data_IF_745110590444
#
_entry.id   IF_745110590444
#
_cell.length_a   1.000
_cell.length_b   1.000
_cell.length_c   1.000
_cell.angle_alpha   90.00
_cell.angle_beta   90.00
_cell.angle_gamma   90.00
#
_symmetry.space_group_name_H-M   'P 1'
#
loop_
_entity.id
_entity.type
_entity.pdbx_description
1 polymer ?
#
# COMPACT_ATOMS: atom_id res chain seq x y z
N UNK A 1 -2.77 -3.18 -56.79
CA UNK A 1 -3.33 -1.75 -57.57
C UNK A 1 -4.05 -0.27 -56.80
N UNK A 2 -4.23 -0.68 -55.45
CA UNK A 2 -5.27 0.18 -54.95
C UNK A 2 -4.34 1.34 -53.56
N UNK A 3 -3.27 1.10 -53.81
CA UNK A 3 -2.22 1.60 -52.68
C UNK A 3 -1.20 3.32 -53.34
N UNK A 4 -1.17 3.55 -54.83
CA UNK A 4 -0.72 4.24 -55.66
C UNK A 4 -1.55 5.91 -55.70
N UNK A 5 -2.51 5.77 -54.82
CA UNK A 5 -3.26 7.19 -55.44
C UNK A 5 -3.15 8.20 -54.58
N UNK A 6 -1.56 8.51 -54.01
CA UNK A 6 -1.35 9.54 -53.11
C UNK A 6 -1.05 10.53 -54.15
N UNK A 7 -2.07 11.10 -54.58
CA UNK A 7 -2.16 12.42 -54.80
C UNK A 7 -2.53 13.34 -53.28
N UNK A 8 -1.02 13.64 -52.99
CA UNK A 8 -0.43 14.21 -51.34
C UNK A 8 -0.69 16.10 -51.20
N UNK A 9 -1.99 16.09 -50.76
CA UNK A 9 -1.63 17.24 -49.07
C UNK A 9 -2.58 17.25 -48.26
N UNK A 10 -2.10 17.43 -47.36
CA UNK A 10 -3.26 17.84 -45.78
C UNK A 10 -3.18 15.85 -45.36
N UNK A 11 -3.71 14.96 -45.79
CA UNK A 11 -3.97 13.75 -44.95
C UNK A 11 -2.65 12.66 -44.83
N UNK A 12 -1.27 12.79 -45.35
CA UNK A 12 0.09 12.20 -44.65
C UNK A 12 0.01 13.49 -43.18
N UNK A 13 -0.04 14.20 -43.13
CA UNK A 13 0.54 14.51 -41.78
C UNK A 13 -0.64 14.58 -40.66
N UNK A 14 -1.98 15.01 -41.60
CA UNK A 14 -3.17 15.01 -40.45
C UNK A 14 -3.37 13.95 -39.93
N UNK A 15 -3.47 12.39 -40.57
CA UNK A 15 -3.21 11.48 -40.21
C UNK A 15 -2.81 10.75 -38.83
N UNK A 16 -1.35 11.17 -39.02
CA UNK A 16 -0.39 11.38 -37.59
C UNK A 16 -0.59 11.95 -36.32
N UNK A 17 -1.24 13.24 -37.42
CA UNK A 17 -1.27 14.70 -36.49
C UNK A 17 -2.34 14.25 -35.89
N UNK A 18 -3.76 13.56 -36.29
CA UNK A 18 -4.79 13.36 -35.46
C UNK A 18 -4.72 12.05 -34.47
N UNK A 19 -4.06 11.30 -34.81
CA UNK A 19 -3.69 10.29 -33.88
C UNK A 19 -2.82 10.69 -32.65
N UNK A 20 -1.87 11.83 -32.59
CA UNK A 20 -0.88 11.88 -31.94
C UNK A 20 -1.88 13.42 -31.00
N UNK A 21 -2.75 13.69 -31.47
CA UNK A 21 -3.59 14.87 -30.85
C UNK A 21 -5.02 13.71 -30.06
N UNK A 22 -5.47 12.92 -30.60
CA UNK A 22 -6.37 12.48 -29.83
C UNK A 22 -5.44 11.18 -28.93
N UNK A 23 -4.04 10.83 -29.06
CA UNK A 23 -3.58 10.34 -27.85
C UNK A 23 -3.18 10.93 -26.97
N UNK A 24 -2.71 12.19 -27.00
CA UNK A 24 -2.95 13.52 -26.06
C UNK A 24 -4.01 13.76 -25.53
N UNK A 25 -5.01 14.04 -26.00
CA UNK A 25 -6.06 14.24 -25.56
C UNK A 25 -6.91 13.09 -24.55
N UNK A 26 -6.70 11.96 -25.03
CA UNK A 26 -6.84 10.85 -24.53
C UNK A 26 -6.10 10.50 -23.16
N UNK A 27 -4.63 10.87 -23.02
CA UNK A 27 -4.18 10.92 -21.60
C UNK A 27 -4.61 12.43 -20.88
N UNK A 28 -4.66 13.29 -21.37
CA UNK A 28 -5.28 14.66 -20.45
C UNK A 28 -6.81 13.72 -19.92
N UNK A 29 -7.89 13.55 -20.54
CA UNK A 29 -8.92 13.07 -20.28
C UNK A 29 -8.45 11.87 -18.85
N UNK A 30 -7.68 10.98 -19.62
CA UNK A 30 -7.63 9.89 -18.27
C UNK A 30 -6.95 10.24 -17.25
N UNK A 31 -6.31 11.69 -17.04
CA UNK A 31 -5.67 11.84 -15.66
C UNK A 31 -6.76 12.87 -15.44
N UNK A 32 -7.55 13.51 -15.80
CA UNK A 32 -8.85 14.17 -15.39
C UNK A 32 -9.66 13.78 -14.71
N UNK A 33 -9.91 12.33 -15.08
CA UNK A 33 -11.10 11.29 -14.93
C UNK A 33 -10.34 11.04 -13.35
N UNK A 34 -9.06 10.46 -13.56
CA UNK A 34 -8.21 9.87 -12.37
C UNK A 34 -8.40 10.81 -11.29
N UNK A 35 -8.23 12.42 -11.08
CA UNK A 35 -8.34 13.04 -9.71
C UNK A 35 -9.34 13.18 -9.86
N UNK A 36 -10.38 13.50 -10.70
CA UNK A 36 -12.11 13.69 -10.71
C UNK A 36 -12.51 12.23 -9.19
N UNK A 37 -12.30 11.37 -9.78
CA UNK A 37 -12.30 9.87 -8.90
C UNK A 37 -11.69 10.26 -7.62
N UNK A 38 -10.49 10.84 -7.93
CA UNK A 38 -10.14 10.71 -6.27
C UNK A 38 -10.65 11.73 -5.71
N UNK A 39 -11.29 12.53 -5.94
CA UNK A 39 -12.16 13.52 -4.97
C UNK A 39 -13.36 13.18 -4.75
N UNK A 40 -14.07 12.17 -5.52
CA UNK A 40 -15.19 11.60 -5.00
C UNK A 40 -15.04 10.38 -4.01
N UNK A 41 -13.90 9.74 -4.41
CA UNK A 41 -13.80 8.74 -2.93
C UNK A 41 -12.97 9.20 -1.89
N UNK A 42 -12.53 10.54 -1.92
CA UNK A 42 -12.18 10.90 -1.00
C UNK A 42 -13.47 11.20 0.28
N UNK A 43 -14.20 11.51 0.29
CA UNK A 43 -15.60 11.69 1.20
C UNK A 43 -15.96 10.41 1.37
N UNK A 44 -16.06 9.27 0.32
CA UNK A 44 -16.17 7.96 1.08
C UNK A 44 -15.29 7.37 2.17
N UNK A 45 -13.81 7.95 1.55
CA UNK A 45 -13.07 7.17 2.57
C UNK A 45 -13.17 7.75 3.69
N UNK A 46 -13.57 9.26 4.01
CA UNK A 46 -13.31 9.95 5.36
C UNK A 46 -14.59 9.57 5.90
N UNK A 47 -15.79 9.53 5.30
CA UNK A 47 -16.56 8.86 5.91
C UNK A 47 -16.55 7.38 6.57
N UNK A 48 -16.27 6.59 5.73
CA UNK A 48 -15.33 5.14 6.27
C UNK A 48 -14.97 5.17 7.33
N UNK A 49 -13.57 5.82 8.03
CA UNK A 49 -12.99 6.43 8.45
C UNK A 49 -13.26 6.73 10.00
N UNK A 50 -14.52 8.01 9.61
CA UNK A 50 -15.08 8.37 10.93
C UNK A 50 -16.11 7.35 11.71
N UNK A 51 -16.78 6.84 10.45
CA UNK A 51 -17.27 5.25 11.18
C UNK A 51 -17.03 4.08 12.31
N UNK A 52 -15.65 3.43 11.60
CA UNK A 52 -14.77 3.21 11.97
C UNK A 52 -14.23 3.79 13.27
N UNK A 53 -13.35 5.18 13.40
CA UNK A 53 -13.18 5.65 14.69
C UNK A 53 -14.65 5.82 15.44
N UNK A 54 -15.22 5.80 15.50
CA UNK A 54 -16.60 5.85 16.01
C UNK A 54 -16.99 4.93 16.71
N UNK A 55 -16.76 3.86 15.95
CA UNK A 55 -17.46 2.05 16.76
C UNK A 55 -15.69 2.15 17.57
N UNK A 56 -14.74 1.93 17.31
CA UNK A 56 -13.65 1.79 18.18
C UNK A 56 -13.34 3.06 19.28
N UNK A 57 -14.06 4.07 19.38
CA UNK A 57 -14.32 4.74 20.59
C UNK A 57 -15.41 4.50 21.33
N UNK A 58 -16.70 3.63 20.71
CA UNK A 58 -17.67 3.22 21.55
C UNK A 58 -16.98 1.64 22.14
N UNK A 59 -16.20 0.73 21.30
CA UNK A 59 -15.93 -0.17 22.26
C UNK A 59 -14.72 -0.23 22.89
N UNK A 60 -13.87 0.78 22.78
CA UNK A 60 -12.98 1.45 24.10
C UNK A 60 -13.96 1.61 25.54
N UNK A 61 -15.45 2.49 25.12
CA UNK A 61 -15.69 2.69 26.50
C UNK A 61 -16.38 1.25 26.90
N UNK A 62 -16.37 0.08 26.28
CA UNK A 62 -17.25 -1.08 26.96
C UNK A 62 -16.17 -2.14 27.40
N UNK A 63 -14.61 -1.64 27.10
CA UNK A 63 -13.60 -2.48 28.09
C UNK A 63 -13.36 -2.24 29.42
N UNK A 64 -13.04 -3.62 30.17
CA UNK A 64 -12.77 -3.74 31.52
C UNK A 64 -12.30 -2.31 32.31
N UNK A 65 -12.36 -2.03 33.13
CA UNK A 65 -11.53 -0.15 33.84
C UNK A 65 -10.32 -1.27 33.94
N UNK A 66 -10.02 -2.66 34.48
CA UNK A 66 -8.99 -2.92 34.64
C UNK A 66 -8.23 -3.29 33.29
N UNK A 67 -8.60 -3.28 32.40
CA UNK A 67 -7.73 -3.47 31.05
C UNK A 67 -7.46 -2.05 30.94
N UNK A 68 -8.43 -0.67 31.07
CA UNK A 68 -7.98 0.43 30.54
C UNK A 68 -6.54 1.23 31.47
N UNK A 69 -6.84 0.42 33.11
CA UNK A 69 -5.48 0.70 34.00
C UNK A 69 -4.46 0.37 33.71
N UNK A 70 -4.73 -0.44 33.26
CA UNK A 70 -3.01 -1.54 33.05
C UNK A 70 -2.37 -1.46 31.60
N UNK A 71 -3.43 -0.78 30.24
CA UNK A 71 -2.55 -0.71 29.17
C UNK A 71 -2.16 0.83 29.24
N UNK A 72 -1.18 1.50 29.14
CA UNK A 72 -1.13 3.06 28.81
C UNK A 72 -1.86 3.46 27.77
N UNK A 73 -2.27 4.41 28.25
CA UNK A 73 -3.84 5.41 27.43
C UNK A 73 -3.23 5.90 26.25
N UNK A 74 -1.79 5.93 26.10
CA UNK A 74 -1.10 6.51 24.75
C UNK A 74 -0.71 5.20 23.75
N UNK A 75 -0.70 3.79 24.10
CA UNK A 75 -0.50 2.96 23.22
C UNK A 75 -1.85 2.35 22.47
N UNK A 76 -2.97 2.74 23.45
CA UNK A 76 -4.41 2.51 23.01
C UNK A 76 -4.49 3.65 22.07
N UNK A 77 -4.43 4.49 21.87
CA UNK A 77 -4.49 5.72 21.31
C UNK A 77 -3.71 5.47 19.93
N UNK A 78 -2.48 5.70 19.84
CA UNK A 78 -1.90 5.24 18.73
C UNK A 78 -1.93 3.55 17.97
N UNK A 79 -2.77 2.91 18.76
CA UNK A 79 -3.54 1.41 18.07
C UNK A 79 -4.47 1.98 17.24
N UNK A 80 -5.42 2.71 17.93
CA UNK A 80 -6.53 3.58 17.32
C UNK A 80 -6.02 3.94 15.55
N UNK A 81 -5.41 5.19 16.33
CA UNK A 81 -4.78 6.02 15.07
C UNK A 81 -3.87 5.32 13.32
N UNK A 82 -3.32 4.26 14.00
CA UNK A 82 -2.39 3.54 13.19
C UNK A 82 -3.89 2.60 12.17
N UNK A 83 -5.03 1.96 12.62
CA UNK A 83 -5.51 1.33 11.88
C UNK A 83 -6.82 2.06 11.25
N UNK A 84 -6.61 3.07 11.32
CA UNK A 84 -7.63 4.26 10.96
C UNK A 84 -6.71 4.11 9.56
N UNK A 85 -5.62 4.88 9.45
CA UNK A 85 -4.87 5.32 8.40
C UNK A 85 -4.44 3.88 7.96
N UNK A 86 -4.33 2.40 8.48
CA UNK A 86 -4.12 1.62 7.55
C UNK A 86 -5.50 1.17 6.67
N UNK A 87 -6.69 1.33 7.55
CA UNK A 87 -8.12 0.95 6.60
C UNK A 87 -8.15 1.89 5.40
N UNK A 88 -8.09 3.27 5.74
CA UNK A 88 -7.97 4.29 4.98
C UNK A 88 -7.27 3.92 3.58
N UNK A 89 -5.77 3.81 3.82
CA UNK A 89 -4.86 3.01 3.36
C UNK A 89 -4.87 2.10 1.76
N UNK A 90 -5.62 0.61 2.90
CA UNK A 90 -6.10 -0.17 2.38
C UNK A 90 -7.28 0.10 1.26
N UNK A 91 -8.67 0.37 2.13
CA UNK A 91 -9.30 1.09 1.21
C UNK A 91 -9.11 1.96 -0.44
N UNK A 92 -7.89 2.86 -0.61
CA UNK A 92 -7.47 3.49 -1.37
C UNK A 92 -6.76 2.19 -2.50
N UNK A 93 -5.70 1.40 -1.86
CA UNK A 93 -4.83 0.94 -2.94
C UNK A 93 -6.00 -0.30 -3.24
N UNK A 94 -6.71 -0.66 -2.86
CA UNK A 94 -8.10 -1.65 -3.28
C UNK A 94 -9.12 -0.91 -4.29
N UNK A 95 -9.28 0.37 -4.10
CA UNK A 95 -10.23 0.68 -4.95
C UNK A 95 -9.13 1.82 -5.89
N UNK A 96 -8.21 2.04 -6.06
CA UNK A 96 -7.47 2.85 -6.95
C UNK A 96 -6.47 1.76 -7.71
N UNK A 97 -5.94 1.01 -7.70
CA UNK A 97 -4.98 -0.30 -8.07
C UNK A 97 -5.67 -1.70 -7.96
N UNK A 98 -5.61 -2.21 -7.14
CA UNK A 98 -6.04 -3.57 -7.42
C UNK A 98 -7.54 -3.86 -8.26
N UNK A 99 -8.11 -3.05 -7.74
CA UNK A 99 -10.06 -3.43 -8.59
C UNK A 99 -9.60 -2.67 -10.28
N UNK A 100 -8.82 -1.82 -10.68
CA UNK A 100 -8.80 -1.67 -12.10
C UNK A 100 -7.79 -1.85 -12.65
N UNK A 101 -6.80 -2.78 -11.65
CA UNK A 101 -5.84 -3.41 -12.73
C UNK A 101 -6.40 -4.94 -12.92
N UNK A 102 -6.91 -5.45 -11.96
CA UNK A 102 -8.08 -6.91 -12.16
C UNK A 102 -8.68 -6.64 -13.25
N UNK A 103 -9.70 -5.50 -13.42
CA UNK A 103 -10.67 -5.26 -14.45
C UNK A 103 -9.90 -4.78 -15.78
N UNK A 104 -8.56 -3.99 -16.15
CA UNK A 104 -7.97 -3.83 -17.23
C UNK A 104 -7.41 -5.28 -17.57
N UNK A 105 -7.05 -6.25 -16.84
CA UNK A 105 -6.36 -7.22 -16.92
C UNK A 105 -7.16 -8.46 -17.99
N UNK A 106 -9.11 -8.39 -17.14
CA UNK A 106 -9.81 -8.76 -17.56
C UNK A 106 -10.09 -8.39 -18.96
N UNK A 107 -10.67 -7.28 -19.12
CA UNK A 107 -10.23 -6.83 -20.85
C UNK A 107 -9.24 -6.65 -21.79
N UNK A 108 -8.23 -7.07 -21.13
CA UNK A 108 -6.60 -7.33 -22.19
C UNK A 108 -7.06 -8.52 -22.19
N UNK A 109 -7.16 -10.28 -21.82
CA UNK A 109 -7.62 -11.43 -22.05
C UNK A 109 -8.58 -11.33 -22.98
N UNK A 110 -9.71 -10.65 -22.80
CA UNK A 110 -10.84 -10.84 -23.38
C UNK A 110 -10.81 -10.36 -24.54
N UNK A 111 -10.01 -9.28 -24.84
CA UNK A 111 -9.79 -8.59 -26.34
C UNK A 111 -8.48 -9.90 -27.00
N UNK A 112 -7.62 -10.46 -26.36
CA UNK A 112 -6.65 -11.32 -26.96
C UNK A 112 -7.42 -12.54 -27.05
N UNK A 113 -7.98 -13.08 -26.59
CA UNK A 113 -9.03 -14.41 -26.58
C UNK A 113 -9.96 -14.07 -27.68
N UNK A 114 -10.65 -13.01 -28.62
CA UNK A 114 -11.53 -12.93 -29.61
C UNK A 114 -10.28 -12.01 -30.91
N UNK A 115 -9.84 -11.38 -30.86
CA UNK A 115 -8.76 -11.12 -31.69
C UNK A 115 -7.37 -11.69 -31.93
N UNK A 116 -6.47 -12.54 -31.06
CA UNK A 116 -5.25 -12.83 -31.24
C UNK A 116 -5.63 -14.55 -30.88
N UNK A 117 -6.58 -15.00 -30.71
CA UNK A 117 -6.59 -16.58 -30.72
C UNK A 117 -6.75 -16.86 -28.61
N UNK A 118 -7.34 -17.91 -28.82
CA UNK A 118 -7.59 -18.63 -27.16
C UNK A 118 -6.11 -18.93 -26.80
N UNK A 119 -5.14 -19.79 -27.88
CA UNK A 119 -3.81 -19.87 -27.21
C UNK A 119 -2.87 -18.63 -26.69
N UNK A 120 -3.21 -17.34 -27.02
CA UNK A 120 -2.68 -16.21 -26.86
C UNK A 120 -3.07 -15.62 -25.38
N UNK A 121 -4.41 -15.69 -25.12
CA UNK A 121 -5.06 -15.61 -23.92
C UNK A 121 -4.54 -16.61 -22.68
N UNK A 122 -4.86 -17.82 -23.03
CA UNK A 122 -3.95 -18.82 -22.11
C UNK A 122 -2.67 -18.77 -22.07
N UNK A 123 -1.74 -18.85 -22.40
CA UNK A 123 -0.05 -17.94 -22.31
C UNK A 123 -0.17 -16.84 -21.40
N UNK A 124 -1.04 -15.62 -21.53
CA UNK A 124 -1.01 -14.61 -20.91
C UNK A 124 -1.74 -14.63 -19.31
N UNK A 125 -2.25 -15.74 -19.30
CA UNK A 125 -2.92 -16.21 -18.28
C UNK A 125 -2.15 -16.78 -17.14
N UNK A 126 -1.43 -17.82 -17.90
CA UNK A 126 -0.64 -18.60 -17.08
C UNK A 126 0.86 -17.70 -16.80
N UNK A 127 1.68 -16.92 -17.37
CA UNK A 127 2.38 -15.99 -17.08
C UNK A 127 1.79 -15.18 -15.68
N UNK A 128 0.86 -14.64 -15.78
CA UNK A 128 0.02 -13.76 -14.73
C UNK A 128 0.23 -14.42 -14.08
N UNK A 129 -0.44 -15.93 -13.52
CA UNK A 129 -1.05 -16.75 -12.30
C UNK A 129 0.31 -17.15 -11.40
N UNK A 130 1.56 -17.48 -12.49
CA UNK A 130 2.96 -17.84 -12.57
C UNK A 130 3.50 -16.35 -11.90
N UNK A 131 3.54 -15.65 -12.25
CA UNK A 131 3.68 -14.00 -11.40
C UNK A 131 2.74 -13.90 -9.88
N UNK A 132 2.06 -13.73 -9.72
CA UNK A 132 0.99 -13.69 -8.72
C UNK A 132 1.83 -14.99 -8.02
N UNK A 133 1.70 -15.96 -7.87
CA UNK A 133 2.06 -17.37 -7.43
C UNK A 133 3.48 -16.99 -6.80
N UNK A 134 4.45 -16.90 -7.58
CA UNK A 134 5.56 -16.54 -7.37
C UNK A 134 6.25 -15.41 -6.28
N UNK A 135 5.47 -14.10 -6.53
CA UNK A 135 5.45 -13.16 -5.67
C UNK A 135 5.00 -13.02 -4.63
N UNK A 136 3.86 -14.01 -4.48
CA UNK A 136 2.79 -14.13 -3.17
C UNK A 136 4.50 -15.14 -2.64
N UNK A 137 4.91 -16.19 -2.97
CA UNK A 137 5.36 -16.94 -2.05
C UNK A 137 7.07 -16.37 -1.43
N UNK A 138 7.30 -15.24 -3.07
CA UNK A 138 8.76 -15.13 -1.91
C UNK A 138 8.48 -13.81 -0.68
N UNK A 139 6.70 -13.18 -1.39
CA UNK A 139 6.90 -11.85 -0.35
C UNK A 139 6.47 -13.06 1.14
N UNK A 140 5.38 -13.98 1.59
CA UNK A 140 4.86 -14.74 2.29
C UNK A 140 6.63 -14.68 3.13
N UNK A 141 7.45 -15.13 2.73
CA UNK A 141 8.66 -15.86 3.15
C UNK A 141 9.53 -14.36 3.89
N UNK A 142 9.44 -13.31 2.93
CA UNK A 142 10.13 -11.99 3.14
C UNK A 142 9.63 -11.79 4.61
N UNK A 143 8.36 -11.58 4.76
CA UNK A 143 7.65 -10.71 5.86
C UNK A 143 7.45 -11.80 6.88
N UNK A 144 7.89 -12.84 6.94
CA UNK A 144 8.66 -13.71 8.23
C UNK A 144 9.56 -12.77 8.76
N UNK A 145 10.98 -12.77 7.90
CA UNK A 145 12.64 -12.31 8.47
C UNK A 145 12.09 -10.40 8.84
N UNK A 146 10.80 -9.70 7.94
CA UNK A 146 10.50 -8.38 8.35
C UNK A 146 9.37 -8.30 9.30
N UNK A 147 8.48 -9.45 9.77
CA UNK A 147 8.43 -9.63 11.36
C UNK A 147 9.32 -9.95 12.72
N UNK A 148 10.38 -10.34 12.12
CA UNK A 148 11.37 -10.84 13.34
C UNK A 148 12.10 -9.72 13.73
N UNK A 149 12.30 -9.14 12.66
CA UNK A 149 13.34 -7.39 12.60
C UNK A 149 12.44 -6.41 13.04
N UNK A 150 11.42 -6.31 12.82
CA UNK A 150 10.46 -5.65 13.40
C UNK A 150 10.46 -5.66 14.92
N UNK A 151 10.54 -7.11 15.51
CA UNK A 151 10.26 -7.31 16.72
C UNK A 151 11.70 -6.93 17.55
N UNK A 152 12.38 -7.24 16.56
CA UNK A 152 13.65 -6.81 17.61
C UNK A 152 13.97 -5.48 17.29
N UNK A 153 13.50 -4.56 16.78
CA UNK A 153 13.53 -3.22 16.67
C UNK A 153 12.32 -2.67 17.90
N UNK A 154 11.59 -3.25 17.70
CA UNK A 154 10.49 -2.72 19.26
C UNK A 154 11.22 -2.72 20.50
N UNK A 155 12.17 -3.92 20.24
CA UNK A 155 12.52 -4.69 21.84
C UNK A 155 13.38 -3.24 22.25
N UNK A 156 14.60 -3.21 21.03
CA UNK A 156 15.38 -1.98 21.68
C UNK A 156 15.14 -0.49 21.79
N UNK A 157 13.99 -0.32 21.03
CA UNK A 157 13.04 0.82 21.15
C UNK A 157 12.86 1.11 22.54
N UNK A 158 12.23 -0.36 22.80
CA UNK A 158 11.46 0.10 24.67
C UNK A 158 12.78 0.01 25.97
N UNK A 159 13.58 -0.79 25.35
CA UNK A 159 14.92 -0.56 25.98
C UNK A 159 15.81 0.94 25.72
N UNK A 160 15.52 1.53 24.98
CA UNK A 160 16.24 2.96 25.25
C UNK A 160 15.13 3.96 25.85
N UNK A 161 13.75 3.90 25.73
CA UNK A 161 12.94 4.79 25.97
C UNK A 161 12.56 4.15 27.63
N UNK A 162 13.06 2.70 28.25
CA UNK A 162 13.19 3.13 29.90
C UNK A 162 14.23 3.40 30.01
N UNK A 163 15.54 3.07 29.53
CA UNK A 163 16.60 3.97 29.81
C UNK A 163 16.86 5.59 30.05
N UNK A 164 16.23 5.87 29.04
CA UNK A 164 15.71 7.62 28.93
C UNK A 164 14.89 8.44 30.09
N UNK A 165 13.76 7.39 30.55
CA UNK A 165 12.81 7.37 31.90
C UNK A 165 13.63 7.31 32.74
N UNK A 166 14.43 6.11 33.03
CA UNK A 166 15.55 6.36 34.64
C UNK A 166 16.49 6.76 34.16
N UNK A 167 16.83 7.78 33.40
CA UNK A 167 18.35 8.12 33.30
C UNK A 167 18.86 8.97 34.74
N UNK A 168 18.21 9.02 35.47
CA UNK A 168 18.57 9.48 36.99
C UNK A 168 19.26 8.10 37.68
N UNK A 169 18.59 7.20 37.53
CA UNK A 169 19.14 5.96 38.33
C UNK A 169 20.13 5.51 37.68
N UNK A 170 20.31 5.48 36.56
CA UNK A 170 21.59 4.97 35.45
C UNK A 170 22.31 5.27 35.76
N UNK A 171 22.67 7.17 36.02
CA UNK A 171 23.64 8.13 36.42
C UNK A 171 23.62 7.53 37.40
N UNK A 172 23.15 7.33 38.63
CA UNK A 172 23.17 7.16 40.11
C UNK A 172 24.38 5.81 40.74
N UNK A 173 23.44 5.31 39.54
CA UNK A 173 24.48 3.59 40.01
C UNK A 173 25.89 3.63 38.80
N UNK A 174 26.46 4.86 38.25
CA UNK A 174 26.82 4.34 37.20
C UNK A 174 27.04 3.47 35.97
N UNK A 175 25.85 2.78 35.94
CA UNK A 175 25.39 1.84 34.83
C UNK A 175 26.05 1.89 33.12
N UNK A 176 26.04 3.07 32.61
CA UNK A 176 25.38 3.90 31.41
C UNK A 176 26.37 2.77 30.45
N UNK A 177 27.62 1.79 31.12
CA UNK A 177 28.03 1.11 29.62
C UNK A 177 27.29 -0.21 29.42
N UNK A 178 26.92 -0.62 31.08
CA UNK A 178 26.37 -1.71 30.54
C UNK A 178 24.61 -1.56 29.92
N UNK A 179 24.33 -0.64 30.33
CA UNK A 179 23.05 -0.18 29.12
C UNK A 179 22.99 0.15 27.54
N UNK A 180 24.28 0.24 27.51
CA UNK A 180 24.44 0.60 25.98
C UNK A 180 25.14 -0.78 25.59
N UNK A 181 25.67 -1.51 26.13
CA UNK A 181 25.87 -2.63 25.58
C UNK A 181 24.77 -3.78 25.76
N UNK A 182 23.89 -3.23 26.30
CA UNK A 182 22.26 -4.18 26.40
C UNK A 182 21.86 -3.56 25.38
N UNK A 183 21.38 -2.41 24.76
CA UNK A 183 20.90 -2.20 23.43
C UNK A 183 21.96 -2.51 22.61
N UNK A 184 23.00 -2.32 22.18
CA UNK A 184 23.83 -2.96 21.29
C UNK A 184 23.35 -4.50 20.84
N UNK A 185 23.14 -5.38 21.35
CA UNK A 185 22.54 -6.81 21.92
C UNK A 185 21.25 -6.57 21.12
N UNK A 186 20.48 -5.30 21.61
CA UNK A 186 19.25 -5.87 20.73
C UNK A 186 19.40 -5.53 19.78
N UNK A 187 19.74 -4.28 19.37
CA UNK A 187 20.04 -4.11 17.47
C UNK A 187 21.12 -5.46 16.93
N UNK A 188 21.94 -6.04 17.37
CA UNK A 188 22.70 -6.73 16.95
C UNK A 188 21.56 -8.19 16.38
N UNK A 189 20.46 -8.36 17.20
CA UNK A 189 19.15 -9.18 16.56
C UNK A 189 18.35 -8.80 15.42
N UNK A 190 18.40 -7.27 15.08
CA UNK A 190 17.96 -7.10 13.82
C UNK A 190 18.84 -6.93 12.85
N UNK A 191 19.90 -7.43 12.54
CA UNK A 191 20.94 -7.36 11.43
C UNK A 191 20.73 -8.82 11.40
#
# INVERSE_FOLDING_TARGET
ALINSLSVPVTAVTTPLLLLSSFVLAKICQSAFTELRGIIFANVSQDACRRIARKAFEHVHTLDVSFLIGSRSGEVQAIISRSLRSVTSMLNMMLFNMIPTALEFSLVLWILATHAGIPAALITTATMAAYVGFTTHYTTKRNEYRRKMNMAENEANARLLDSVINAESVRFFANEKREADLYDQSLARYE
#
